data_IF_698050535839
#
_entry.id   IF_698050535839
#
_cell.length_a   1.000
_cell.length_b   1.000
_cell.length_c   1.000
_cell.angle_alpha   90.00
_cell.angle_beta   90.00
_cell.angle_gamma   90.00
#
_symmetry.space_group_name_H-M   'P 1'
#
loop_
_entity.id
_entity.type
_entity.pdbx_description
1 polymer ?
#
# COMPACT_ATOMS: atom_id res chain seq x y z
N UNK A 1 20.14 -21.26 -14.94
CA UNK A 1 19.57 -20.68 -13.69
C UNK A 1 18.43 -20.32 -13.36
N UNK A 2 18.13 -20.83 -12.41
CA UNK A 2 16.60 -21.14 -11.88
C UNK A 2 15.93 -19.57 -11.94
N UNK A 3 15.38 -19.53 -12.43
CA UNK A 3 14.28 -17.92 -12.13
C UNK A 3 13.46 -18.32 -10.83
N UNK A 4 13.80 -18.94 -9.94
CA UNK A 4 13.37 -19.06 -8.05
C UNK A 4 12.57 -17.70 -7.94
N UNK A 5 11.33 -17.55 -7.55
CA UNK A 5 10.78 -16.27 -6.84
C UNK A 5 9.99 -16.59 -5.88
N UNK A 6 10.61 -16.58 -4.67
CA UNK A 6 10.14 -16.99 -3.32
C UNK A 6 8.73 -15.59 -3.33
N UNK A 7 7.71 -15.66 -2.60
CA UNK A 7 7.34 -14.09 -1.94
C UNK A 7 7.14 -14.86 -0.87
N UNK A 8 7.43 -13.61 -0.13
CA UNK A 8 6.95 -13.89 1.86
C UNK A 8 6.75 -12.76 2.23
N UNK A 9 5.64 -12.83 3.87
CA UNK A 9 5.38 -11.73 4.90
C UNK A 9 6.79 -11.28 5.10
N UNK A 10 7.07 -10.00 5.65
CA UNK A 10 8.14 -9.93 6.63
C UNK A 10 8.33 -10.48 7.94
N UNK A 11 6.90 -10.93 8.42
CA UNK A 11 6.63 -11.29 9.71
C UNK A 11 7.42 -12.80 9.52
N UNK A 12 7.25 -13.67 8.32
CA UNK A 12 7.47 -14.54 7.86
C UNK A 12 8.92 -15.18 7.91
N UNK A 13 9.84 -13.77 7.64
CA UNK A 13 11.62 -13.65 7.99
C UNK A 13 11.77 -13.58 9.26
N UNK A 14 11.22 -13.28 10.25
CA UNK A 14 11.75 -13.06 11.67
C UNK A 14 11.43 -14.50 12.01
N UNK A 15 12.32 -14.59 13.52
CA UNK A 15 12.42 -15.61 13.92
C UNK A 15 12.86 -15.39 16.00
N UNK A 16 11.99 -15.33 16.82
CA UNK A 16 12.08 -14.91 17.59
C UNK A 16 12.56 -13.30 17.70
N UNK A 17 14.09 -12.60 18.14
CA UNK A 17 14.35 -11.62 18.24
C UNK A 17 15.13 -11.77 17.70
N UNK A 18 15.27 -12.62 15.81
CA UNK A 18 16.55 -12.66 14.87
C UNK A 18 15.29 -12.48 13.65
N UNK A 19 16.41 -12.49 12.47
CA UNK A 19 16.22 -12.61 10.87
C UNK A 19 16.54 -13.89 10.69
N UNK A 20 15.97 -14.59 9.71
CA UNK A 20 15.91 -16.06 9.33
C UNK A 20 16.84 -15.63 8.34
N UNK A 21 18.43 -16.58 8.39
CA UNK A 21 19.35 -16.80 7.46
C UNK A 21 19.03 -16.55 6.10
N UNK A 22 17.56 -17.62 5.59
CA UNK A 22 17.63 -17.37 3.98
C UNK A 22 17.46 -15.99 3.56
N UNK A 23 17.28 -14.94 4.20
CA UNK A 23 17.25 -14.06 3.60
C UNK A 23 18.48 -12.85 2.92
N UNK A 24 19.90 -13.92 3.36
CA UNK A 24 20.90 -13.66 2.78
C UNK A 24 21.27 -14.15 1.50
N UNK A 25 20.61 -15.05 0.44
CA UNK A 25 20.71 -15.85 -0.26
C UNK A 25 20.48 -15.09 -1.63
N UNK A 26 19.08 -13.88 -1.24
CA UNK A 26 18.77 -12.89 -2.66
C UNK A 26 19.75 -11.71 -3.24
N UNK A 27 20.03 -11.58 -4.21
CA UNK A 27 20.86 -10.56 -5.03
C UNK A 27 19.64 -9.20 -5.17
N UNK A 28 18.41 -9.63 -5.30
CA UNK A 28 17.24 -8.68 -5.14
C UNK A 28 16.30 -9.00 -4.29
N UNK A 29 15.72 -7.90 -4.50
CA UNK A 29 14.55 -8.19 -3.05
C UNK A 29 13.93 -6.59 -3.44
N UNK A 30 12.27 -7.11 -3.60
CA UNK A 30 11.29 -6.15 -4.01
C UNK A 30 10.25 -6.43 -2.60
N UNK A 31 10.07 -4.97 -1.89
CA UNK A 31 9.13 -4.91 -0.88
C UNK A 31 8.14 -4.51 -1.07
N UNK A 32 6.58 -4.75 -1.72
CA UNK A 32 5.59 -4.55 -2.00
C UNK A 32 4.83 -3.14 -0.28
N UNK A 33 4.18 -2.40 -0.67
CA UNK A 33 3.44 -1.75 0.25
C UNK A 33 4.43 -1.60 1.35
N UNK A 34 5.73 -0.95 0.66
CA UNK A 34 6.75 -0.51 1.85
C UNK A 34 5.94 0.73 2.48
N UNK A 35 4.85 1.23 2.89
CA UNK A 35 4.65 2.39 3.55
C UNK A 35 4.42 1.82 4.54
N UNK A 36 3.27 0.48 4.57
CA UNK A 36 2.75 0.19 5.90
C UNK A 36 3.53 -1.11 6.88
N UNK A 37 4.85 -1.19 6.76
CA UNK A 37 5.59 -1.87 7.43
C UNK A 37 6.32 -1.18 8.10
N UNK A 38 5.65 -1.42 9.64
CA UNK A 38 6.66 -1.24 10.81
C UNK A 38 8.05 -0.99 10.49
N UNK A 39 8.80 0.24 10.87
CA UNK A 39 9.90 0.53 10.31
C UNK A 39 11.10 -0.02 11.22
N UNK A 40 10.81 -1.18 12.06
CA UNK A 40 11.93 -1.30 13.02
C UNK A 40 11.77 -2.88 13.06
N UNK A 41 10.59 -3.66 12.14
CA UNK A 41 10.49 -5.09 11.58
C UNK A 41 11.42 -4.77 10.32
N UNK A 42 10.70 -3.90 9.88
CA UNK A 42 11.54 -3.47 7.90
C UNK A 42 12.86 -3.40 8.06
N UNK A 43 13.94 -2.75 9.18
CA UNK A 43 14.75 -2.15 9.22
C UNK A 43 15.84 -2.93 9.42
N UNK A 44 14.88 -4.10 10.52
CA UNK A 44 15.95 -5.43 10.83
C UNK A 44 16.10 -6.40 9.75
N UNK A 45 15.28 -6.20 9.12
CA UNK A 45 15.38 -7.80 7.89
C UNK A 45 16.23 -6.88 6.68
N UNK A 46 15.95 -5.90 6.26
CA UNK A 46 16.97 -5.07 5.28
C UNK A 46 18.13 -5.20 5.51
N UNK A 47 18.50 -4.64 6.91
CA UNK A 47 19.95 -4.65 7.30
C UNK A 47 20.75 -6.24 7.26
N UNK A 48 19.76 -7.56 7.18
CA UNK A 48 20.51 -8.89 6.99
C UNK A 48 20.46 -9.04 6.03
N UNK A 49 20.21 -8.27 4.73
CA UNK A 49 20.01 -8.44 3.39
C UNK A 49 21.59 -8.22 2.81
N UNK A 50 21.91 -9.15 2.14
CA UNK A 50 23.16 -8.95 0.91
C UNK A 50 22.72 -8.24 -0.45
N UNK A 51 21.48 -8.06 -0.77
CA UNK A 51 20.98 -7.99 -1.79
C UNK A 51 21.97 -6.67 -2.98
N UNK A 52 22.06 -6.84 -3.97
CA UNK A 52 22.99 -5.83 -4.70
C UNK A 52 21.59 -4.94 -5.16
N UNK A 53 20.66 -4.94 -4.99
CA UNK A 53 19.49 -4.26 -6.05
C UNK A 53 18.13 -4.34 -4.57
N UNK A 54 17.84 -3.42 -4.41
CA UNK A 54 16.41 -3.41 -3.12
C UNK A 54 15.51 -2.32 -4.08
N UNK A 55 14.24 -2.89 -3.93
CA UNK A 55 12.98 -1.90 -4.36
C UNK A 55 12.18 -1.92 -3.79
N UNK A 56 11.29 -0.58 -3.15
CA UNK A 56 10.30 -0.10 -2.43
C UNK A 56 8.88 0.00 -3.94
N UNK A 57 8.25 -0.79 -3.61
CA UNK A 57 6.84 -0.51 -4.62
C UNK A 57 5.86 0.17 -3.17
N UNK A 58 5.02 1.14 -3.50
CA UNK A 58 4.49 1.59 -2.74
C UNK A 58 3.55 2.85 -3.74
N UNK A 59 1.81 2.59 -3.30
CA UNK A 59 0.60 3.24 -3.65
C UNK A 59 1.09 4.86 -3.00
N UNK A 60 1.48 5.02 -1.58
CA UNK A 60 1.64 6.24 -1.50
C UNK A 60 3.22 6.36 -0.75
N UNK A 61 4.19 7.87 -1.39
CA UNK A 61 5.69 7.99 -0.69
C UNK A 61 5.51 8.93 0.81
N UNK A 62 4.39 9.06 1.18
CA UNK A 62 3.56 9.77 2.32
C UNK A 62 3.36 9.20 3.90
N UNK A 63 4.22 8.63 4.31
CA UNK A 63 3.22 8.27 5.79
C UNK A 63 3.21 9.62 6.62
N UNK A 64 1.76 8.69 7.39
CA UNK A 64 1.21 10.44 7.94
C UNK A 64 2.06 10.12 9.25
N UNK A 65 2.72 8.99 9.91
CA UNK A 65 3.73 9.07 11.03
C UNK A 65 4.72 9.61 11.24
N UNK A 66 5.58 10.36 9.80
CA UNK A 66 6.77 11.33 9.57
C UNK A 66 8.06 10.15 9.88
N UNK A 67 7.60 8.67 9.36
CA UNK A 67 9.23 7.87 9.69
C UNK A 67 8.84 7.32 7.98
N UNK A 68 8.62 8.47 7.27
CA UNK A 68 9.39 7.96 6.06
C UNK A 68 10.40 8.37 5.68
N UNK A 69 11.11 8.36 6.05
CA UNK A 69 12.97 8.63 5.71
C UNK A 69 13.42 7.24 5.70
N UNK A 70 13.05 6.22 6.69
CA UNK A 70 13.47 5.01 6.40
C UNK A 70 13.30 4.54 5.39
N UNK A 71 12.77 4.64 4.82
CA UNK A 71 12.25 4.11 3.30
C UNK A 71 12.84 4.04 2.26
N UNK A 72 13.67 5.56 2.17
CA UNK A 72 14.44 6.43 1.29
C UNK A 72 15.92 5.52 1.66
N UNK A 73 16.16 5.81 2.88
CA UNK A 73 17.50 5.24 3.62
C UNK A 73 17.52 3.77 3.08
N UNK A 74 16.46 2.82 3.30
CA UNK A 74 16.83 1.28 3.19
C UNK A 74 16.66 0.99 1.57
N UNK A 75 15.65 1.14 0.89
CA UNK A 75 15.02 1.50 -0.79
C UNK A 75 16.06 2.31 -1.78
N UNK A 76 16.16 3.51 -0.99
CA UNK A 76 17.13 4.74 -2.25
C UNK A 76 16.00 5.93 -2.26
N UNK A 77 16.52 6.44 -3.54
CA UNK A 77 15.36 7.43 -3.82
C UNK A 77 14.40 7.05 -4.24
N UNK A 78 13.29 7.82 -4.87
CA UNK A 78 11.83 7.36 -5.82
C UNK A 78 12.65 7.33 -7.09
N UNK A 79 12.56 6.41 -7.82
CA UNK A 79 13.47 6.37 -9.04
C UNK A 79 11.97 6.61 -10.14
N UNK A 80 10.64 6.25 -10.17
CA UNK A 80 9.40 6.94 -10.61
C UNK A 80 8.13 6.85 -9.83
N UNK A 81 6.61 7.54 -10.43
CA UNK A 81 5.94 8.04 -9.76
C UNK A 81 5.31 8.07 -10.70
N UNK A 82 3.74 7.09 -10.42
CA UNK A 82 3.19 7.31 -11.64
C UNK A 82 1.69 7.95 -10.77
N UNK A 83 0.98 8.98 -11.89
CA UNK A 83 -0.03 9.52 -11.53
C UNK A 83 -1.44 9.05 -12.03
N UNK A 84 -2.55 8.05 -10.65
CA UNK A 84 -3.03 7.45 -11.09
C UNK A 84 -4.42 8.26 -12.14
N UNK A 85 -4.84 9.38 -12.24
CA UNK A 85 -5.52 9.95 -13.00
C UNK A 85 -4.56 9.70 -14.75
N UNK A 86 -3.60 10.20 -15.04
CA UNK A 86 -2.67 10.12 -15.87
C UNK A 86 -3.07 8.67 -16.46
N UNK A 87 -2.73 7.39 -15.30
CA UNK A 87 -2.90 6.23 -16.36
C UNK A 87 -4.48 6.00 -16.23
N UNK A 88 -5.03 6.49 -15.69
CA UNK A 88 -6.57 6.32 -15.93
C UNK A 88 -6.88 6.67 -17.18
N UNK A 89 -6.83 7.72 -17.57
CA UNK A 89 -6.89 8.20 -18.80
C UNK A 89 -5.90 7.94 -20.09
N UNK A 90 -5.23 6.81 -20.15
CA UNK A 90 -4.62 6.12 -20.69
C UNK A 90 -5.18 4.47 -20.91
N UNK A 91 -5.74 3.82 -19.97
CA UNK A 91 -6.69 2.95 -20.07
C UNK A 91 -7.82 2.71 -21.05
N UNK A 92 -8.03 1.45 -21.90
CA UNK A 92 -9.34 1.56 -22.76
C UNK A 92 -10.31 0.41 -21.57
N UNK A 93 -10.43 0.36 -20.65
CA UNK A 93 -11.42 -0.13 -20.07
C UNK A 93 -12.05 0.74 -19.01
N UNK A 94 -13.26 0.30 -18.87
CA UNK A 94 -14.18 1.08 -17.59
C UNK A 94 -14.00 0.71 -16.61
N UNK A 95 -13.90 1.23 -15.20
CA UNK A 95 -13.97 0.75 -13.63
C UNK A 95 -15.07 1.50 -13.39
N UNK A 96 -15.77 0.53 -13.29
CA UNK A 96 -16.71 0.53 -12.28
C UNK A 96 -16.82 0.35 -10.70
N UNK A 97 -17.15 1.28 -10.11
CA UNK A 97 -17.72 1.05 -8.11
C UNK A 97 -19.24 0.73 -8.12
N UNK A 98 -19.03 -0.64 -7.76
CA UNK A 98 -20.42 -0.96 -6.80
C UNK A 98 -20.50 -0.59 -5.73
N UNK A 99 -20.68 0.35 -4.94
CA UNK A 99 -20.54 0.28 -3.26
C UNK A 99 -21.47 -1.00 -2.87
N UNK A 100 -21.54 -1.86 -2.43
CA UNK A 100 -22.33 -2.82 -1.71
C UNK A 100 -22.32 -2.34 0.26
N UNK A 101 -23.26 -1.59 0.35
CA UNK A 101 -23.70 -1.47 1.97
C UNK A 101 -24.06 -2.64 2.65
N UNK A 102 -23.87 -2.75 3.84
CA UNK A 102 -23.97 -4.35 4.77
C UNK A 102 -24.52 -3.89 5.75
N UNK A 103 -25.32 -4.28 6.65
CA UNK A 103 -26.10 -4.12 7.21
C UNK A 103 -25.34 -3.51 8.78
N UNK A 104 -24.17 -3.23 8.73
CA UNK A 104 -22.94 -3.35 9.79
C UNK A 104 -23.09 -2.40 10.90
N UNK A 105 -23.72 -2.45 12.02
CA UNK A 105 -23.44 -1.51 13.01
C UNK A 105 -22.63 -1.73 13.98
N UNK A 106 -21.44 -0.77 13.98
CA UNK A 106 -20.69 -0.88 15.01
C UNK A 106 -21.03 -0.42 16.74
N UNK A 107 -21.35 -1.07 17.44
CA UNK A 107 -21.95 -1.34 18.80
C UNK A 107 -20.36 -0.11 19.45
N UNK A 108 -20.99 1.22 19.81
CA UNK A 108 -20.65 2.05 20.68
C UNK A 108 -19.39 2.47 20.05
N UNK A 109 -18.92 4.11 19.76
CA UNK A 109 -18.88 5.24 20.59
C UNK A 109 -19.16 6.17 19.36
N UNK A 110 -19.86 7.67 20.25
CA UNK A 110 -20.24 8.80 19.26
C UNK A 110 -19.09 9.23 18.87
N UNK A 111 -18.54 9.39 17.43
CA UNK A 111 -18.12 10.49 16.71
C UNK A 111 -17.40 9.61 15.37
N UNK A 112 -17.26 9.11 14.53
CA UNK A 112 -16.62 9.02 13.02
C UNK A 112 -17.50 10.02 12.23
N UNK A 113 -17.47 10.75 11.72
CA UNK A 113 -17.62 11.69 10.59
C UNK A 113 -17.08 11.18 9.45
N UNK A 114 -17.17 9.85 8.94
CA UNK A 114 -15.86 9.64 7.89
C UNK A 114 -16.86 8.32 6.89
N UNK A 115 -18.20 8.25 6.51
CA UNK A 115 -18.74 7.34 5.68
C UNK A 115 -19.89 7.86 5.17
N UNK A 116 -20.27 9.01 5.88
CA UNK A 116 -21.49 9.04 5.03
C UNK A 116 -21.81 10.35 4.36
N UNK A 117 -20.88 11.12 4.32
CA UNK A 117 -20.91 12.55 3.40
C UNK A 117 -20.61 11.91 1.46
N UNK A 118 -20.16 10.55 1.83
CA UNK A 118 -19.53 10.16 0.51
C UNK A 118 -21.32 9.57 -0.57
N UNK A 119 -21.75 9.21 0.68
CA UNK A 119 -23.27 8.33 0.43
C UNK A 119 -24.29 9.49 -0.30
N UNK A 120 -24.26 10.71 0.67
CA UNK A 120 -25.40 11.72 0.21
C UNK A 120 -25.19 12.46 -1.08
N UNK A 121 -23.60 12.86 -1.13
CA UNK A 121 -23.23 13.44 -2.32
C UNK A 121 -23.14 13.03 -3.86
N UNK A 122 -22.94 11.28 -3.57
CA UNK A 122 -22.82 10.15 -4.75
C UNK A 122 -24.79 10.67 -5.50
N UNK A 123 -25.95 10.38 -4.11
CA UNK A 123 -27.37 10.56 -4.70
C UNK A 123 -27.59 11.66 -4.67
N UNK A 124 -27.07 12.83 -4.10
CA UNK A 124 -27.56 14.32 -4.52
C UNK A 124 -27.40 14.54 -5.86
N UNK A 125 -26.03 14.20 -6.73
CA UNK A 125 -25.49 14.11 -8.08
C UNK A 125 -26.56 13.29 -9.04
N UNK A 126 -27.14 11.89 -8.52
CA UNK A 126 -27.64 11.19 -9.60
C UNK A 126 -29.11 12.17 -9.76
N UNK A 127 -29.74 13.05 -8.20
CA UNK A 127 -31.16 13.09 -9.11
C UNK A 127 -30.88 14.82 -9.24
N UNK A 128 -30.01 15.25 -9.12
CA UNK A 128 -29.91 16.52 -10.73
C UNK A 128 -29.94 16.29 -11.84
N UNK A 129 -29.11 15.21 -12.19
CA UNK A 129 -29.29 14.96 -13.38
C UNK A 129 -31.00 14.80 -14.25
N UNK A 130 -31.53 13.82 -13.32
CA UNK A 130 -33.28 13.45 -13.94
C UNK A 130 -33.77 14.62 -14.18
N UNK A 131 -33.41 16.04 -13.84
CA UNK A 131 -34.20 16.98 -13.80
C UNK A 131 -34.15 18.01 -14.49
N UNK A 132 -33.10 17.86 -15.70
CA UNK A 132 -32.78 19.03 -16.66
C UNK A 132 -32.98 18.29 -18.24
N UNK A 133 -33.91 17.42 -18.60
CA UNK A 133 -34.42 16.99 -19.87
C UNK A 133 -35.53 17.63 -20.02
#
# INVERSE_FOLDING_TARGET
MHGKIDIALIQSCLEGNGVKPFVRNYGMVIVDECHHVSAVNFERVLKYVNARYVYGLTATSIRKDGHQPIIFMQCGPVRFSADAKVQMASQTFARLLVPRFTSYRELADEKIHLCTDGAENVRRREQKQAHHG
#
